data_IF_650158287542
#
_entry.id   IF_650158287542
#
_cell.length_a   1.000
_cell.length_b   1.000
_cell.length_c   1.000
_cell.angle_alpha   90.00
_cell.angle_beta   90.00
_cell.angle_gamma   90.00
#
_symmetry.space_group_name_H-M   'P 1'
#
loop_
_entity.id
_entity.type
_entity.pdbx_description
1 polymer ?
#
# COMPACT_ATOMS: atom_id res chain seq x y z
N UNK A 1 -13.48 1.09 -8.86
CA UNK A 1 -12.16 0.28 -8.54
C UNK A 1 -11.84 0.81 -7.12
N UNK A 2 -11.86 -0.12 -6.28
CA UNK A 2 -11.68 -0.03 -4.93
C UNK A 2 -10.56 0.68 -4.49
N UNK A 3 -10.47 1.77 -3.85
CA UNK A 3 -9.47 2.67 -3.78
C UNK A 3 -9.61 3.53 -2.38
N UNK A 4 -8.96 3.47 -1.62
CA UNK A 4 -8.30 4.12 -0.14
C UNK A 4 -7.39 5.05 0.17
N UNK A 5 -7.56 6.18 -0.25
CA UNK A 5 -6.18 7.27 -0.90
C UNK A 5 -5.38 7.71 0.80
N UNK A 6 -4.58 8.06 0.60
CA UNK A 6 -3.74 8.43 1.87
C UNK A 6 -3.50 9.96 1.53
N UNK A 7 -3.04 10.52 2.81
CA UNK A 7 -2.36 11.55 3.21
C UNK A 7 -0.94 11.73 2.18
N UNK A 8 -0.53 12.34 1.26
CA UNK A 8 0.33 12.41 0.33
C UNK A 8 1.66 12.69 1.64
N UNK A 9 1.48 13.52 2.77
CA UNK A 9 2.66 13.73 3.85
C UNK A 9 3.41 12.51 4.42
N UNK A 10 2.29 11.72 4.08
CA UNK A 10 2.95 10.23 4.67
C UNK A 10 3.10 8.87 3.53
N UNK A 11 3.37 9.26 2.31
CA UNK A 11 3.52 8.95 1.55
C UNK A 11 4.85 7.78 1.45
N UNK A 12 5.71 8.16 2.03
CA UNK A 12 7.27 7.46 2.35
C UNK A 12 6.77 6.63 3.47
N UNK A 13 6.44 6.91 4.84
CA UNK A 13 6.31 6.00 6.12
C UNK A 13 5.26 4.95 5.26
N UNK A 14 4.30 5.12 4.65
CA UNK A 14 3.28 4.33 4.06
C UNK A 14 4.07 3.06 3.17
N UNK A 15 4.81 3.50 2.35
CA UNK A 15 5.78 3.16 1.40
C UNK A 15 6.37 1.76 2.15
N UNK A 16 7.05 2.87 3.49
CA UNK A 16 8.13 1.65 3.99
C UNK A 16 7.04 0.79 4.61
N UNK A 17 6.40 0.97 5.23
CA UNK A 17 5.16 0.29 6.12
C UNK A 17 4.94 -0.94 5.19
N UNK A 18 4.56 -0.50 4.36
CA UNK A 18 3.85 -1.50 3.20
C UNK A 18 5.04 -2.34 3.20
N UNK A 19 6.64 -2.49 2.62
CA UNK A 19 7.70 -3.36 2.25
C UNK A 19 8.27 -3.75 3.11
N UNK A 20 8.10 -3.30 4.38
CA UNK A 20 9.08 -3.91 6.11
C UNK A 20 7.51 -5.02 6.50
N UNK A 21 6.28 -4.77 6.34
CA UNK A 21 5.10 -5.74 6.47
C UNK A 21 4.82 -6.64 6.43
N UNK A 22 4.62 -6.34 4.82
CA UNK A 22 3.58 -7.15 3.69
C UNK A 22 4.94 -7.90 2.41
N UNK A 23 4.28 -9.03 1.79
CA UNK A 23 5.22 -9.66 0.92
C UNK A 23 4.50 -8.99 -0.24
N UNK A 24 5.36 -8.33 -0.89
CA UNK A 24 5.34 -7.56 -2.10
C UNK A 24 5.73 -8.71 -3.13
N UNK A 25 4.86 -8.92 -4.57
CA UNK A 25 4.92 -10.13 -5.33
C UNK A 25 5.13 -9.59 -6.75
N UNK A 26 4.80 -8.39 -6.82
CA UNK A 26 4.91 -7.51 -8.36
C UNK A 26 5.33 -6.11 -8.20
N UNK A 27 6.07 -5.89 -9.24
CA UNK A 27 6.00 -3.83 -9.43
C UNK A 27 5.84 -4.26 -10.55
N UNK A 28 5.13 -3.07 -11.03
CA UNK A 28 4.67 -2.69 -12.14
C UNK A 28 4.64 -1.15 -12.14
N UNK A 29 5.66 -0.92 -13.70
CA UNK A 29 5.70 0.84 -13.91
C UNK A 29 5.56 1.11 -15.45
N UNK A 30 4.06 1.92 -15.38
CA UNK A 30 4.28 2.09 -16.80
C UNK A 30 3.67 3.99 -17.21
N UNK A 31 3.52 4.64 -18.40
CA UNK A 31 3.78 6.17 -18.49
C UNK A 31 2.20 5.88 -18.23
N UNK A 32 1.25 7.19 -18.03
CA UNK A 32 0.14 7.13 -18.08
C UNK A 32 -0.54 8.16 -19.52
N UNK A 33 -1.98 7.41 -20.03
CA UNK A 33 -2.12 8.20 -21.06
C UNK A 33 -2.11 7.48 -21.94
N UNK A 34 -1.54 6.38 -21.99
CA UNK A 34 -1.53 5.39 -23.89
C UNK A 34 -2.52 3.92 -23.42
N UNK A 35 -3.22 3.97 -24.34
CA UNK A 35 -4.09 2.39 -23.59
C UNK A 35 -3.22 1.58 -23.34
N UNK A 36 -3.31 1.10 -22.67
CA UNK A 36 -2.13 -0.31 -21.82
C UNK A 36 -0.53 0.19 -21.17
N UNK A 37 -0.44 1.94 -21.34
CA UNK A 37 0.93 2.43 -20.88
C UNK A 37 2.22 1.60 -21.76
N UNK A 38 3.31 2.96 -21.93
CA UNK A 38 4.82 2.16 -21.91
C UNK A 38 4.91 1.64 -20.85
N UNK A 39 5.24 0.16 -20.55
CA UNK A 39 5.80 -0.44 -19.78
C UNK A 39 7.15 0.21 -19.74
N UNK A 40 7.63 0.30 -18.39
CA UNK A 40 8.94 0.72 -18.00
C UNK A 40 9.35 -0.58 -16.87
N UNK A 41 8.41 -0.90 -16.08
CA UNK A 41 8.97 -1.75 -15.11
C UNK A 41 7.73 -2.85 -14.68
N UNK A 42 8.27 -4.31 -14.90
CA UNK A 42 7.07 -5.83 -15.07
C UNK A 42 7.69 -6.46 -14.70
N UNK A 43 7.96 -6.80 -12.95
CA UNK A 43 8.92 -7.03 -12.52
C UNK A 43 8.21 -8.26 -11.41
N UNK A 44 8.46 -8.90 -11.39
CA UNK A 44 7.87 -10.51 -10.23
C UNK A 44 9.07 -10.42 -9.24
N UNK A 45 8.48 -10.49 -7.97
CA UNK A 45 9.31 -10.28 -6.83
C UNK A 45 9.29 -11.66 -6.12
N UNK A 46 8.72 -13.17 -6.30
CA UNK A 46 8.98 -13.99 -6.05
C UNK A 46 10.22 -14.42 -5.74
N UNK A 47 11.09 -14.30 -4.29
CA UNK A 47 11.84 -14.40 -3.92
C UNK A 47 13.33 -13.11 -3.72
N UNK A 48 12.48 -12.11 -4.37
CA UNK A 48 13.32 -10.87 -4.27
C UNK A 48 12.95 -9.73 -3.04
N UNK A 49 13.71 -9.24 -2.80
CA UNK A 49 13.65 -8.35 -2.02
C UNK A 49 13.53 -6.86 -2.79
N UNK A 50 12.07 -6.61 -3.05
CA UNK A 50 11.91 -5.12 -3.09
C UNK A 50 12.17 -3.73 -1.97
N UNK A 51 13.08 -2.58 -2.40
CA UNK A 51 13.14 -1.57 -1.60
C UNK A 51 12.90 -0.37 -2.14
N UNK A 52 13.18 0.95 -1.57
CA UNK A 52 13.71 2.33 -1.76
C UNK A 52 13.91 2.84 -1.22
N UNK A 53 14.97 4.23 -1.87
CA UNK A 53 15.91 4.85 -1.33
C UNK A 53 15.55 6.06 -1.53
N UNK A 54 15.00 7.71 -1.06
CA UNK A 54 14.44 8.89 -1.44
C UNK A 54 16.05 9.78 -0.87
N UNK A 55 15.94 10.75 -2.15
CA UNK A 55 17.30 11.88 -1.41
C UNK A 55 16.68 12.85 -2.06
N UNK A 56 17.43 13.87 -2.14
CA UNK A 56 17.10 15.09 -3.18
C UNK A 56 16.81 15.36 -4.59
N UNK A 57 17.38 14.04 -5.44
CA UNK A 57 17.03 13.98 -6.55
C UNK A 57 15.74 12.95 -6.75
N UNK A 58 15.35 12.59 -6.03
CA UNK A 58 13.75 11.74 -5.95
C UNK A 58 13.65 10.22 -5.31
N UNK A 59 13.01 9.43 -5.87
CA UNK A 59 12.53 8.02 -5.49
C UNK A 59 13.18 7.07 -6.30
N UNK A 60 13.90 6.32 -5.80
CA UNK A 60 14.97 5.27 -6.37
C UNK A 60 13.85 3.95 -5.94
N UNK A 61 13.55 3.08 -6.80
CA UNK A 61 13.04 1.61 -6.77
C UNK A 61 14.37 0.72 -6.89
N UNK A 62 14.37 -0.32 -5.65
CA UNK A 62 15.50 -1.42 -6.54
C UNK A 62 15.07 -2.60 -5.60
N UNK A 63 15.70 -3.71 -6.61
CA UNK A 63 15.29 -4.66 -6.56
C UNK A 63 16.51 -5.54 -6.08
N UNK A 64 16.91 -6.29 -4.85
CA UNK A 64 17.92 -6.71 -4.54
C UNK A 64 18.87 -5.81 -4.67
N UNK A 65 18.69 -4.51 -4.13
CA UNK A 65 19.93 -3.57 -3.80
C UNK A 65 20.17 -2.86 -5.59
N UNK A 66 19.38 -3.51 -6.39
CA UNK A 66 19.68 -2.72 -7.60
C UNK A 66 18.91 -1.50 -8.02
N UNK A 67 19.06 -0.11 -8.14
CA UNK A 67 18.27 0.32 -8.86
C UNK A 67 17.31 -0.31 -10.23
N UNK A 68 16.05 -0.25 -10.01
CA UNK A 68 15.23 -0.68 -11.38
C UNK A 68 14.40 0.56 -12.00
N UNK A 69 14.06 1.72 -11.25
CA UNK A 69 14.06 2.72 -11.87
C UNK A 69 13.87 3.96 -10.90
N UNK A 70 13.53 5.07 -11.55
CA UNK A 70 14.06 6.67 -10.69
C UNK A 70 13.04 7.36 -11.21
N UNK A 71 12.21 8.07 -9.97
CA UNK A 71 11.00 9.19 -10.04
C UNK A 71 11.73 10.34 -9.66
N UNK A 72 11.80 11.35 -10.35
CA UNK A 72 12.64 12.47 -10.27
C UNK A 72 11.40 13.50 -8.80
N UNK A 73 10.35 12.94 -9.00
CA UNK A 73 9.39 14.03 -7.76
C UNK A 73 8.66 15.32 -8.25
N UNK A 74 9.44 15.74 -9.91
CA UNK A 74 8.56 17.36 -10.37
C UNK A 74 7.36 17.69 -10.47
N UNK A 75 6.26 16.05 -11.01
CA UNK A 75 5.48 16.33 -10.64
C UNK A 75 4.23 15.32 -10.16
N UNK A 76 4.14 15.93 -8.55
CA UNK A 76 3.90 14.91 -7.41
C UNK A 76 2.64 15.36 -6.93
N UNK A 77 1.79 15.18 -6.88
CA UNK A 77 -0.12 16.15 -6.13
C UNK A 77 -0.53 15.50 -5.61
N UNK A 78 -0.89 14.14 -6.32
CA UNK A 78 -1.35 13.12 -4.80
C UNK A 78 -0.54 12.44 -3.62
N UNK A 79 -1.56 11.97 -2.95
CA UNK A 79 -0.83 10.71 -2.30
C UNK A 79 -0.97 9.48 -2.96
N UNK A 80 -0.49 8.59 -2.00
CA UNK A 80 -1.01 6.91 -2.95
C UNK A 80 -2.56 6.77 -2.30
N UNK A 81 -2.68 5.64 -3.20
CA UNK A 81 -3.82 4.83 -2.82
C UNK A 81 -3.74 3.03 -2.42
N UNK A 82 -4.50 3.03 -1.64
CA UNK A 82 -4.59 1.56 -1.29
C UNK A 82 -5.49 0.89 -2.18
N UNK A 83 -5.51 -0.16 -2.63
CA UNK A 83 -6.35 -1.27 -3.58
C UNK A 83 -6.70 -2.42 -3.14
N UNK A 84 -8.03 -3.09 -2.84
CA UNK A 84 -7.90 -4.48 -2.31
C UNK A 84 -8.86 -4.93 -4.24
N UNK A 85 -8.17 -6.48 -4.22
CA UNK A 85 -8.91 -7.13 -5.19
C UNK A 85 -9.75 -8.05 -4.76
N UNK A 86 -10.67 -8.29 -4.36
CA UNK A 86 -11.74 -9.19 -3.54
C UNK A 86 -12.39 -9.85 -5.01
N UNK A 87 -12.32 -11.04 -4.42
CA UNK A 87 -12.81 -12.29 -5.58
C UNK A 87 -14.25 -13.25 -4.00
N UNK A 88 -15.21 -13.67 -4.91
CA UNK A 88 -16.43 -14.02 -4.04
C UNK A 88 -16.04 -15.60 -4.16
N UNK A 89 -16.85 -16.12 -2.98
CA UNK A 89 -16.49 -17.80 -3.51
C UNK A 89 -17.04 -18.48 -4.86
N UNK A 90 -17.65 -17.70 -5.51
CA UNK A 90 -18.65 -18.00 -6.66
C UNK A 90 -17.42 -17.57 -7.91
N UNK A 91 -16.52 -16.86 -7.51
CA UNK A 91 -15.53 -16.68 -8.44
C UNK A 91 -15.70 -15.24 -9.23
N UNK A 92 -16.75 -14.33 -8.66
CA UNK A 92 -17.03 -13.17 -9.01
C UNK A 92 -16.04 -12.23 -8.56
N UNK A 93 -15.43 -11.20 -9.20
CA UNK A 93 -14.91 -10.22 -8.45
C UNK A 93 -15.91 -8.62 -7.85
N UNK A 94 -15.45 -8.40 -6.81
CA UNK A 94 -16.09 -7.06 -6.13
C UNK A 94 -15.74 -6.06 -7.05
N UNK A 95 -16.83 -5.75 -7.47
CA UNK A 95 -16.13 -4.32 -8.20
C UNK A 95 -17.65 -2.85 -7.28
N UNK A 96 -16.65 -2.30 -6.75
CA UNK A 96 -17.31 -1.53 -6.04
C UNK A 96 -18.25 -0.50 -6.75
N UNK A 97 -19.81 0.16 -6.55
CA UNK A 97 -20.84 0.67 -7.00
C UNK A 97 -20.01 2.34 -6.49
N UNK A 98 -19.12 2.52 -5.45
CA UNK A 98 -19.26 3.95 -5.43
C UNK A 98 -18.06 3.88 -4.29
N UNK A 99 -17.77 4.63 -4.00
CA UNK A 99 -16.33 4.73 -2.51
C UNK A 99 -16.80 3.98 -1.64
N UNK A 100 -15.78 3.31 -1.39
CA UNK A 100 -15.91 2.21 -0.49
C UNK A 100 -16.03 2.93 1.10
N UNK A 101 -16.81 2.77 1.77
CA UNK A 101 -16.66 3.89 3.41
C UNK A 101 -15.93 2.81 4.32
N UNK A 102 -15.94 1.26 3.87
CA UNK A 102 -15.37 0.52 5.60
C UNK A 102 -14.98 -0.87 4.52
N UNK A 103 -13.23 -0.45 4.61
CA UNK A 103 -12.38 -1.77 4.32
C UNK A 103 -12.74 -2.98 4.64
N UNK A 104 -13.49 -3.41 6.23
CA UNK A 104 -13.28 -4.19 6.76
C UNK A 104 -15.20 -4.32 7.03
N UNK A 105 -15.80 -4.45 5.73
CA UNK A 105 -16.91 -4.60 6.01
C UNK A 105 -17.35 -6.33 5.88
N UNK A 106 -17.66 -7.37 6.66
CA UNK A 106 -17.89 -8.34 7.05
C UNK A 106 -18.47 -9.01 6.04
N UNK A 107 -19.55 -8.29 4.75
CA UNK A 107 -19.87 -8.56 3.37
C UNK A 107 -19.25 -8.92 2.31
N UNK A 108 -18.00 -8.42 2.61
CA UNK A 108 -16.96 -8.65 1.37
C UNK A 108 -16.22 -9.47 1.86
N UNK A 109 -15.31 -10.00 0.86
CA UNK A 109 -14.53 -11.18 0.79
C UNK A 109 -13.20 -10.90 1.19
N UNK A 110 -12.52 -11.40 1.45
CA UNK A 110 -11.20 -11.01 2.16
C UNK A 110 -10.55 -10.68 0.87
N UNK A 111 -9.45 -9.78 1.03
CA UNK A 111 -9.00 -9.42 -0.25
C UNK A 111 -7.55 -10.80 -0.95
N UNK A 112 -7.75 -10.89 -1.64
CA UNK A 112 -6.84 -12.31 -1.80
C UNK A 112 -5.75 -11.33 -2.49
N UNK A 113 -5.55 -9.68 -2.95
CA UNK A 113 -4.46 -8.86 -3.17
C UNK A 113 -4.45 -7.31 -2.53
N UNK A 114 -3.87 -6.81 -2.41
CA UNK A 114 -3.21 -5.55 -2.03
C UNK A 114 -2.77 -5.03 -3.14
N UNK A 115 -2.82 -3.66 -3.85
CA UNK A 115 -2.29 -2.94 -4.67
C UNK A 115 -2.12 -1.03 -4.28
N UNK A 116 -0.90 -1.02 -3.61
CA UNK A 116 -0.02 0.70 -3.81
C UNK A 116 -0.04 1.34 -5.01
N UNK A 117 -0.62 2.27 -5.16
CA UNK A 117 -1.02 2.65 -6.40
C UNK A 117 -0.63 3.95 -6.08
N UNK A 118 0.17 4.77 -7.30
CA UNK A 118 0.33 6.37 -7.34
C UNK A 118 0.94 6.87 -8.85
N UNK A 119 0.27 8.12 -9.33
CA UNK A 119 0.76 8.97 -10.48
C UNK A 119 2.35 9.58 -10.09
N UNK A 120 3.04 9.26 -10.32
CA UNK A 120 4.66 10.09 -10.07
C UNK A 120 5.12 10.72 -11.17
N UNK A 121 5.38 12.17 -11.91
CA UNK A 121 5.74 12.17 -13.00
C UNK A 121 5.77 11.37 -14.01
N UNK A 122 4.27 10.84 -14.19
CA UNK A 122 2.93 10.77 -15.68
C UNK A 122 3.65 9.26 -15.71
N UNK A 123 4.16 8.38 -14.87
CA UNK A 123 4.02 7.60 -14.31
C UNK A 123 3.37 6.43 -13.20
N UNK A 124 2.42 5.65 -13.87
CA UNK A 124 1.30 4.73 -12.75
C UNK A 124 2.82 4.11 -12.13
N UNK A 125 2.69 3.80 -11.29
CA UNK A 125 3.47 2.77 -10.27
C UNK A 125 2.68 2.09 -9.49
N UNK A 126 2.48 0.87 -9.58
CA UNK A 126 2.05 -0.25 -8.70
C UNK A 126 2.47 -1.14 -7.84
N UNK A 127 2.66 -1.12 -6.89
CA UNK A 127 3.23 -2.24 -6.04
C UNK A 127 2.25 -3.64 -5.40
N UNK A 128 2.33 -4.39 -5.95
CA UNK A 128 0.92 -5.41 -5.41
C UNK A 128 1.95 -5.93 -4.16
N UNK A 129 0.91 -7.00 -3.24
CA UNK A 129 0.77 -7.51 -1.82
C UNK A 129 0.22 -8.46 -2.04
N UNK A 130 0.61 -9.60 -1.67
CA UNK A 130 -0.59 -10.98 -1.38
C UNK A 130 -1.45 -10.66 -0.37
N UNK A 131 -2.52 -11.22 -0.17
CA UNK A 131 -3.44 -10.79 0.77
C UNK A 131 -3.67 -9.28 1.42
N UNK A 132 -4.45 -8.88 1.85
CA UNK A 132 -4.58 -7.69 2.75
C UNK A 132 -3.16 -7.27 3.17
N UNK A 133 -2.89 -5.64 2.71
CA UNK A 133 -2.28 -4.67 3.55
C UNK A 133 -3.06 -3.86 4.64
N UNK A 134 -3.14 -3.93 6.00
CA UNK A 134 -3.98 -3.22 7.07
C UNK A 134 -3.94 -1.65 6.68
N UNK A 135 -5.10 -1.23 7.26
CA UNK A 135 -5.50 0.60 7.00
C UNK A 135 -6.29 0.68 8.45
N UNK A 136 -6.27 1.74 8.32
CA UNK A 136 -6.74 2.72 9.39
C UNK A 136 -7.31 4.15 9.33
N UNK A 137 -8.51 4.38 9.68
CA UNK A 137 -8.85 5.81 9.54
C UNK A 137 -7.92 6.89 9.99
N UNK A 138 -7.66 7.66 9.25
CA UNK A 138 -6.35 8.57 9.43
C UNK A 138 -7.19 9.71 9.81
N UNK A 139 -7.69 10.46 9.05
CA UNK A 139 -8.75 12.00 8.99
C UNK A 139 -9.69 12.22 8.00
N UNK A 140 -10.50 13.04 8.10
CA UNK A 140 -11.69 13.26 6.91
C UNK A 140 -10.95 14.06 6.23
N UNK A 141 -11.04 14.07 4.53
CA UNK A 141 -10.92 14.95 3.26
C UNK A 141 -12.36 15.97 3.48
N UNK A 142 -13.55 15.10 3.30
CA UNK A 142 -14.50 15.79 3.22
C UNK A 142 -15.44 15.31 4.27
N UNK A 143 -15.98 15.98 5.25
CA UNK A 143 -16.99 15.04 5.99
C UNK A 143 -18.40 15.02 6.07
N UNK A 144 -18.78 13.93 5.55
CA UNK A 144 -18.71 12.19 6.39
C UNK A 144 -18.34 11.85 4.99
N UNK A 145 -18.12 11.93 4.12
CA UNK A 145 -17.82 11.52 2.58
C UNK A 145 -17.03 10.54 1.74
N UNK A 146 -15.76 11.40 2.27
CA UNK A 146 -14.50 11.11 1.98
C UNK A 146 -13.44 10.96 3.50
N UNK A 147 -12.36 9.95 3.08
CA UNK A 147 -11.46 9.62 3.92
C UNK A 147 -10.45 9.51 3.25
N UNK A 148 -9.20 10.34 4.41
CA UNK A 148 -8.11 9.17 4.50
C UNK A 148 -7.71 8.34 5.52
N UNK A 149 -7.08 7.37 4.78
CA UNK A 149 -6.67 5.98 5.12
C UNK A 149 -5.13 6.00 5.44
N UNK A 150 -4.38 5.15 6.45
CA UNK A 150 -3.06 5.38 6.32
C UNK A 150 -3.01 4.07 6.82
N UNK A 151 -1.35 3.09 6.37
CA UNK A 151 -1.12 2.10 6.52
C UNK A 151 -1.45 1.52 8.02
N UNK A 152 -1.95 0.64 8.86
CA UNK A 152 -2.15 -0.16 10.07
C UNK A 152 -0.91 -0.58 10.32
N UNK A 153 0.45 -0.43 11.27
CA UNK A 153 1.82 -1.14 11.79
C UNK A 153 1.22 -2.34 11.88
N UNK A 154 1.35 -3.42 11.66
CA UNK A 154 1.17 -4.77 12.71
C UNK A 154 1.95 -4.52 13.88
N UNK A 155 0.52 -5.24 14.38
CA UNK A 155 1.21 -4.98 15.96
C UNK A 155 2.39 -6.22 16.07
N UNK A 156 3.84 -5.87 16.31
CA UNK A 156 4.61 -6.74 16.11
C UNK A 156 4.39 -7.87 17.21
N UNK A 157 4.30 -9.02 16.91
CA UNK A 157 4.24 -9.89 18.18
C UNK A 157 5.08 -9.67 19.25
N UNK A 158 6.50 -9.47 19.20
CA UNK A 158 7.36 -9.32 20.03
C UNK A 158 6.79 -7.92 20.53
N UNK A 159 6.35 -7.19 20.78
CA UNK A 159 6.14 -5.72 21.21
C UNK A 159 5.01 -5.89 21.88
N UNK A 160 4.14 -6.91 21.27
CA UNK A 160 2.45 -7.55 22.22
C UNK A 160 3.36 -8.41 23.26
N UNK A 161 4.19 -9.22 23.23
CA UNK A 161 4.84 -10.09 24.01
C UNK A 161 5.67 -9.38 25.07
N UNK A 162 6.38 -8.27 24.71
CA UNK A 162 7.09 -7.61 25.56
C UNK A 162 6.18 -6.54 26.46
N UNK A 163 4.78 -5.62 25.74
CA UNK A 163 4.09 -5.21 26.97
C UNK A 163 3.13 -6.38 27.82
N UNK A 164 3.15 -7.40 28.02
CA UNK A 164 2.17 -8.12 28.41
C UNK A 164 3.41 -8.92 29.73
N UNK A 165 4.58 -9.05 29.01
CA UNK A 165 5.66 -9.28 30.21
C UNK A 165 5.84 -8.30 31.20
N UNK A 166 5.66 -7.10 31.32
CA UNK A 166 5.69 -6.00 32.01
C UNK A 166 4.68 -5.72 32.37
N UNK A 167 3.54 -5.78 32.01
CA UNK A 167 2.50 -5.70 32.67
C UNK A 167 2.12 -6.72 33.98
N UNK A 168 2.56 -8.12 33.59
CA UNK A 168 2.28 -9.22 34.30
C UNK A 168 3.53 -8.79 35.60
N UNK A 169 4.95 -8.15 35.53
CA UNK A 169 5.94 -7.91 36.60
C UNK A 169 5.55 -6.77 37.33
N UNK A 170 4.44 -5.75 37.26
CA UNK A 170 3.75 -4.72 37.65
C UNK A 170 2.57 -5.44 38.76
N UNK A 171 2.09 -6.30 38.28
CA UNK A 171 0.70 -7.04 38.89
C UNK A 171 1.43 -7.96 40.12
N UNK A 172 2.35 -8.51 40.16
CA UNK A 172 3.29 -9.30 41.26
C UNK A 172 4.24 -8.41 42.34
N UNK A 173 4.45 -7.22 42.30
CA UNK A 173 5.19 -6.41 43.17
C UNK A 173 4.14 -5.81 43.79
#
# INVERSE_FOLDING_TARGET
MEQYWMPKKLDFKNLRLCIDNYSADFLYIRLVGSMGGTVKVNEKLEDRTLDFRKDKSGLYLLIDSSEVFHFPLNDYQKGFSLAYERIFDDGRMYIPGGISDNPYDPNLPEPGRSFLRHVLDDHLMEIFFKGRVNIKFHSWWIEPHWKYWTIDKPRNIQEIILKQQIEYEEEDS
#
